data_IF_698633188212
#
_entry.id   IF_698633188212
#
_cell.length_a   1.000
_cell.length_b   1.000
_cell.length_c   1.000
_cell.angle_alpha   90.00
_cell.angle_beta   90.00
_cell.angle_gamma   90.00
#
_symmetry.space_group_name_H-M   'P 1'
#
loop_
_entity.id
_entity.type
_entity.pdbx_description
1 polymer ?
#
# COMPACT_ATOMS: atom_id res chain seq x y z
N UNK A 1 -6.21 -22.10 10.84
CA UNK A 1 -6.82 -21.72 12.04
C UNK A 1 -7.21 -23.20 12.66
N UNK A 2 -7.60 -23.21 13.88
CA UNK A 2 -7.75 -23.82 15.11
C UNK A 2 -8.30 -24.12 15.97
N UNK A 3 -9.25 -25.29 16.62
CA UNK A 3 -10.03 -25.30 18.14
C UNK A 3 -9.17 -24.79 19.32
N UNK A 4 -9.32 -23.80 19.91
CA UNK A 4 -8.81 -23.71 21.37
C UNK A 4 -10.11 -22.97 22.09
N UNK A 5 -9.32 -22.56 23.61
CA UNK A 5 -9.82 -21.64 24.28
C UNK A 5 -9.87 -20.29 24.30
N UNK A 6 -10.29 -19.29 23.59
CA UNK A 6 -9.68 -17.95 23.43
C UNK A 6 -9.46 -17.68 24.67
N UNK A 7 -8.51 -16.79 25.02
CA UNK A 7 -7.79 -16.29 26.85
C UNK A 7 -8.45 -15.26 26.51
N UNK A 8 -9.70 -14.58 25.71
CA UNK A 8 -10.10 -13.38 26.22
C UNK A 8 -11.48 -13.64 26.53
N UNK A 9 -12.17 -14.27 25.43
CA UNK A 9 -13.78 -14.32 26.02
C UNK A 9 -13.67 -16.12 26.40
N UNK A 10 -12.79 -16.65 26.90
CA UNK A 10 -13.12 -17.78 27.73
C UNK A 10 -13.46 -19.07 26.93
N UNK A 11 -14.41 -18.83 25.86
CA UNK A 11 -14.90 -19.79 24.84
C UNK A 11 -13.86 -20.90 24.15
N UNK A 12 -14.26 -22.17 23.87
CA UNK A 12 -13.62 -22.85 23.23
C UNK A 12 -13.95 -23.04 21.71
N UNK A 13 -13.66 -22.08 20.78
CA UNK A 13 -14.06 -21.75 19.94
C UNK A 13 -12.80 -22.09 18.50
N UNK A 14 -13.22 -21.86 17.22
CA UNK A 14 -12.59 -21.39 16.20
C UNK A 14 -11.26 -20.24 16.27
N UNK A 15 -10.18 -20.40 16.44
CA UNK A 15 -9.07 -19.92 16.82
C UNK A 15 -8.02 -19.55 15.68
N UNK A 16 -7.49 -18.04 15.55
CA UNK A 16 -6.37 -17.22 14.46
C UNK A 16 -5.39 -17.45 15.03
N UNK A 17 -4.15 -17.48 14.63
CA UNK A 17 -2.90 -16.96 15.35
C UNK A 17 -3.12 -15.39 15.40
N UNK A 18 -2.49 -14.83 16.45
CA UNK A 18 -1.64 -13.66 16.48
C UNK A 18 -0.66 -13.54 16.67
N UNK A 19 -0.01 -12.46 15.98
CA UNK A 19 1.45 -12.22 17.05
C UNK A 19 1.15 -11.49 18.23
N UNK A 20 1.53 -11.44 19.59
CA UNK A 20 1.26 -10.66 20.35
C UNK A 20 1.97 -9.31 20.51
N UNK A 21 3.30 -9.49 19.56
CA UNK A 21 3.87 -8.08 19.13
C UNK A 21 3.88 -7.80 17.16
N UNK A 22 3.29 -7.31 16.52
CA UNK A 22 3.23 -7.32 15.41
C UNK A 22 4.72 -7.18 14.73
N UNK A 23 4.87 -8.00 13.91
CA UNK A 23 6.11 -7.59 12.79
C UNK A 23 6.37 -6.60 12.52
N UNK A 24 5.78 -6.14 12.06
CA UNK A 24 5.74 -4.96 11.00
C UNK A 24 6.21 -3.79 12.21
N UNK A 25 5.85 -3.81 13.18
CA UNK A 25 6.87 -2.60 14.48
C UNK A 25 7.93 -3.33 15.10
N UNK A 26 7.92 -4.62 15.58
CA UNK A 26 8.89 -4.78 16.43
C UNK A 26 9.72 -6.36 15.96
N UNK A 27 9.50 -6.65 14.65
CA UNK A 27 11.05 -7.70 13.60
C UNK A 27 10.34 -9.16 13.84
N UNK A 28 11.02 -10.19 14.28
CA UNK A 28 10.51 -11.14 14.02
C UNK A 28 9.61 -11.95 15.83
N UNK A 29 8.85 -11.58 15.51
CA UNK A 29 7.73 -12.20 16.96
C UNK A 29 7.92 -13.89 16.62
N UNK A 30 8.26 -14.27 17.55
CA UNK A 30 7.76 -15.99 17.91
C UNK A 30 6.82 -16.06 18.59
N UNK A 31 6.27 -14.97 19.23
CA UNK A 31 5.52 -14.87 20.53
C UNK A 31 3.95 -15.12 19.43
N UNK A 32 2.77 -16.24 20.17
CA UNK A 32 1.62 -16.30 19.10
C UNK A 32 0.83 -16.61 20.19
N UNK A 33 -0.55 -15.77 20.40
CA UNK A 33 -1.59 -16.23 21.27
C UNK A 33 -2.43 -16.10 19.77
N UNK A 34 -3.93 -17.60 20.42
CA UNK A 34 -4.74 -17.62 19.80
C UNK A 34 -6.11 -17.04 19.97
N UNK A 35 -6.48 -16.47 19.34
CA UNK A 35 -7.73 -15.52 19.87
C UNK A 35 -8.89 -15.81 18.02
N UNK A 36 -10.21 -15.64 18.88
CA UNK A 36 -11.11 -16.57 17.55
C UNK A 36 -11.56 -14.87 17.30
N UNK A 37 -12.16 -15.14 16.46
CA UNK A 37 -12.43 -13.69 15.10
C UNK A 37 -12.66 -12.44 15.76
N UNK A 38 -14.03 -12.61 16.73
CA UNK A 38 -14.38 -11.22 17.15
C UNK A 38 -13.38 -10.75 18.17
N UNK A 39 -12.88 -11.48 19.09
CA UNK A 39 -11.67 -11.34 20.18
C UNK A 39 -10.29 -10.51 19.31
N UNK A 40 -10.13 -10.86 18.34
CA UNK A 40 -8.82 -10.65 17.36
C UNK A 40 -9.50 -9.48 16.84
N UNK A 41 -10.59 -9.56 16.08
CA UNK A 41 -11.07 -7.52 15.71
C UNK A 41 -11.07 -6.59 16.68
N UNK A 42 -11.65 -6.96 17.81
CA UNK A 42 -11.85 -5.98 18.82
C UNK A 42 -10.47 -5.41 19.04
N UNK A 43 -9.19 -6.71 19.30
CA UNK A 43 -7.88 -6.02 19.54
C UNK A 43 -7.42 -5.04 18.77
N UNK A 44 -7.57 -5.42 16.74
CA UNK A 44 -7.53 -4.77 16.09
C UNK A 44 -8.05 -3.50 16.51
N UNK A 45 -9.44 -3.28 16.72
CA UNK A 45 -10.03 -1.36 16.69
C UNK A 45 -9.59 -0.97 17.94
N UNK A 46 -9.13 -1.78 18.85
CA UNK A 46 -8.59 -1.18 20.10
C UNK A 46 -7.11 -0.42 19.63
N UNK A 47 -6.28 -0.84 19.39
CA UNK A 47 -4.71 -0.60 18.81
C UNK A 47 -5.28 0.44 18.03
N UNK A 48 -6.27 0.54 16.90
CA UNK A 48 -6.17 1.54 15.79
C UNK A 48 -6.59 2.71 16.48
N UNK A 49 -7.51 2.87 17.68
CA UNK A 49 -8.11 3.86 18.15
C UNK A 49 -6.65 4.38 19.45
N UNK A 50 -6.07 3.59 19.35
CA UNK A 50 -4.76 4.35 20.33
C UNK A 50 -3.70 4.91 19.41
N UNK A 51 -3.46 3.77 18.16
CA UNK A 51 -3.18 4.96 17.28
C UNK A 51 -3.39 6.01 16.39
N UNK A 52 -4.57 6.17 16.40
CA UNK A 52 -5.15 7.36 16.31
C UNK A 52 -4.96 8.64 17.24
N UNK A 53 -4.76 8.40 18.05
CA UNK A 53 -4.65 8.82 19.59
C UNK A 53 -3.39 9.70 19.40
N UNK A 54 -2.47 8.87 19.36
CA UNK A 54 -1.04 9.02 19.36
C UNK A 54 -1.31 10.04 17.90
N UNK A 55 -1.52 9.45 16.28
CA UNK A 55 -1.21 10.72 15.15
C UNK A 55 -2.03 12.04 15.37
N UNK A 56 -3.34 12.12 16.21
CA UNK A 56 -4.28 13.84 16.57
C UNK A 56 -3.08 14.44 17.20
N UNK A 57 -1.76 13.86 18.08
CA UNK A 57 -1.19 14.52 19.12
C UNK A 57 0.60 14.69 17.98
N UNK A 58 0.48 14.12 17.20
CA UNK A 58 1.33 13.94 16.44
C UNK A 58 1.28 14.30 14.86
N UNK A 59 0.37 15.19 14.73
CA UNK A 59 0.31 15.20 13.35
C UNK A 59 0.56 15.21 11.65
N UNK A 60 2.08 15.96 12.41
CA UNK A 60 3.48 15.91 11.00
C UNK A 60 3.74 14.66 10.83
N UNK A 61 3.68 13.30 11.60
CA UNK A 61 3.79 11.87 11.30
C UNK A 61 2.87 11.70 10.13
N UNK A 62 1.50 12.12 10.09
CA UNK A 62 0.64 11.61 9.06
C UNK A 62 0.80 12.68 7.69
N UNK A 63 0.76 13.85 7.95
CA UNK A 63 1.54 15.40 6.73
C UNK A 63 2.59 14.33 5.95
N UNK A 64 3.81 14.17 6.70
CA UNK A 64 4.80 14.01 6.33
C UNK A 64 5.02 12.56 5.87
N UNK A 65 4.19 11.50 6.26
CA UNK A 65 3.93 10.48 5.56
C UNK A 65 3.27 10.66 4.37
N UNK A 66 1.95 11.56 4.25
CA UNK A 66 1.12 11.64 2.89
C UNK A 66 2.05 12.70 1.83
N UNK A 67 2.96 13.36 2.15
CA UNK A 67 3.13 14.07 1.42
C UNK A 67 4.56 13.42 0.71
N UNK A 68 4.81 12.57 1.32
CA UNK A 68 6.43 11.50 0.87
C UNK A 68 5.64 10.62 0.30
N UNK A 69 4.29 9.96 0.27
CA UNK A 69 3.83 9.09 -0.76
C UNK A 69 3.49 9.43 -1.88
N UNK A 70 2.85 10.74 -1.83
CA UNK A 70 2.41 11.57 -3.20
C UNK A 70 3.84 12.16 -4.37
N UNK A 71 4.54 11.73 -3.21
CA UNK A 71 6.38 12.26 -4.25
C UNK A 71 6.63 11.22 -4.90
N UNK A 72 6.73 10.28 -3.84
CA UNK A 72 6.81 8.76 -4.53
C UNK A 72 6.49 8.03 -5.61
N UNK A 73 4.79 9.08 -6.04
CA UNK A 73 4.04 8.37 -6.77
C UNK A 73 4.24 8.98 -8.07
N UNK A 74 4.39 10.65 -7.83
CA UNK A 74 5.01 11.86 -9.03
C UNK A 74 6.37 11.10 -9.75
N UNK A 75 7.39 10.70 -9.08
CA UNK A 75 8.66 10.14 -9.48
C UNK A 75 7.82 9.39 -10.28
N UNK A 76 7.81 8.06 -10.16
CA UNK A 76 7.54 6.75 -10.53
C UNK A 76 6.44 6.63 -11.82
N UNK A 77 5.64 7.91 -12.05
CA UNK A 77 4.97 9.09 -12.98
C UNK A 77 5.89 9.32 -14.38
N UNK A 78 6.70 10.20 -13.55
CA UNK A 78 7.85 10.58 -14.46
C UNK A 78 8.89 9.69 -15.06
N UNK A 79 8.99 8.90 -14.34
CA UNK A 79 10.06 8.06 -15.03
C UNK A 79 9.34 7.33 -15.91
N UNK A 80 7.95 6.61 -15.97
CA UNK A 80 7.31 6.44 -16.78
C UNK A 80 7.00 6.83 -17.86
N UNK A 81 6.66 8.33 -17.76
CA UNK A 81 6.55 9.27 -19.09
C UNK A 81 8.09 9.41 -19.63
N UNK A 82 9.31 9.22 -19.15
CA UNK A 82 10.49 9.63 -20.26
C UNK A 82 10.89 8.17 -20.71
N UNK A 83 10.20 7.31 -20.01
CA UNK A 83 10.93 6.01 -20.92
C UNK A 83 10.02 5.81 -21.90
N UNK A 84 8.24 6.31 -22.07
CA UNK A 84 7.89 6.06 -23.13
C UNK A 84 7.66 7.14 -24.12
N UNK A 85 8.70 8.33 -23.52
CA UNK A 85 8.80 9.20 -25.27
C UNK A 85 10.34 8.36 -25.54
N UNK A 86 10.95 7.66 -25.31
CA UNK A 86 11.86 6.76 -25.46
C UNK A 86 11.96 5.95 -26.13
N UNK A 87 10.62 5.02 -26.02
CA UNK A 87 10.32 4.04 -27.05
C UNK A 87 9.58 4.69 -27.96
N UNK A 88 9.64 5.82 -28.29
CA UNK A 88 8.83 6.14 -29.49
C UNK A 88 9.72 5.79 -31.14
N UNK A 89 9.22 4.99 -31.94
CA UNK A 89 10.57 4.95 -33.03
C UNK A 89 10.57 5.99 -33.43
N UNK A 90 12.11 5.89 -33.97
CA UNK A 90 13.05 7.14 -34.48
C UNK A 90 12.82 7.42 -35.91
N UNK A 91 11.80 7.39 -36.67
CA UNK A 91 11.70 7.38 -38.37
C UNK A 91 10.44 6.72 -38.62
N UNK A 92 9.73 7.59 -39.74
CA UNK A 92 8.76 7.59 -40.51
C UNK A 92 9.06 8.98 -41.66
N UNK A 93 9.79 9.04 -42.43
CA UNK A 93 9.62 9.63 -43.75
C UNK A 93 8.87 10.70 -43.88
N UNK A 94 9.84 11.73 -44.48
CA UNK A 94 9.36 12.87 -45.18
C UNK A 94 8.51 12.74 -46.52
N UNK A 95 6.82 12.96 -46.57
CA UNK A 95 6.63 12.61 -47.57
C UNK A 95 6.50 13.83 -48.75
N UNK A 96 7.13 13.57 -49.80
CA UNK A 96 7.02 14.59 -50.59
C UNK A 96 5.62 14.19 -51.32
N UNK A 97 4.73 15.50 -51.54
CA UNK A 97 3.87 15.42 -52.31
C UNK A 97 3.68 16.55 -53.80
N UNK A 98 3.78 15.11 -55.00
CA UNK A 98 4.17 15.80 -56.46
C UNK A 98 2.39 16.36 -56.28
N UNK A 99 1.83 17.30 -56.55
CA UNK A 99 0.81 17.74 -57.01
C UNK A 99 0.60 19.11 -58.42
N UNK A 100 0.74 18.88 -59.76
CA UNK A 100 0.06 19.13 -60.65
C UNK A 100 1.16 20.67 -61.09
N UNK A 101 1.94 20.54 -62.49
CA UNK A 101 1.43 21.39 -63.37
C UNK A 101 2.22 20.66 -64.87
N UNK A 102 0.94 20.45 -65.51
CA UNK A 102 1.45 20.66 -67.47
C UNK A 102 0.09 21.23 -68.09
N UNK A 103 0.55 22.38 -67.72
CA UNK A 103 -0.81 23.22 -69.12
C UNK A 103 0.26 23.33 -70.40
N UNK A 104 -0.40 23.58 -71.73
CA UNK A 104 -0.87 23.86 -73.28
C UNK A 104 -0.41 22.23 -73.93
#
# INVERSE_FOLDING_TARGET
MRMKTCPICGQYKLCNRHHRFPVAVWGQSKDIIWLCLECHQALHDEIRQKENLILRQYPEIYIGTLGSLIRRKNDTRRTRKRNAKNDRPNGSKHYQNPRSNQED
#
